data_IF_877124436131
#
_entry.id   IF_877124436131
#
_cell.length_a   1.000
_cell.length_b   1.000
_cell.length_c   1.000
_cell.angle_alpha   90.00
_cell.angle_beta   90.00
_cell.angle_gamma   90.00
#
_symmetry.space_group_name_H-M   'P 1'
#
loop_
_entity.id
_entity.type
_entity.pdbx_description
1 polymer ?
#
# COMPACT_ATOMS: atom_id res chain seq x y z
N UNK A 1 7.87 -5.06 -29.71
CA UNK A 1 9.08 -4.95 -28.97
C UNK A 1 9.24 -5.70 -27.45
N UNK A 2 9.88 -7.00 -28.16
CA UNK A 2 9.98 -7.56 -26.86
C UNK A 2 10.45 -7.51 -25.47
N UNK A 3 10.33 -7.65 -24.40
CA UNK A 3 10.68 -7.89 -22.89
C UNK A 3 11.03 -6.57 -21.97
N UNK A 4 10.50 -5.61 -21.94
CA UNK A 4 10.75 -4.63 -20.89
C UNK A 4 10.19 -5.46 -19.44
N UNK A 5 8.65 -6.37 -19.50
CA UNK A 5 8.84 -6.18 -18.31
C UNK A 5 9.12 -7.94 -17.81
N UNK A 6 9.34 -8.22 -18.59
CA UNK A 6 10.09 -10.54 -18.42
C UNK A 6 11.07 -9.99 -17.79
N UNK A 7 12.08 -8.98 -17.90
CA UNK A 7 12.89 -8.63 -17.50
C UNK A 7 13.40 -7.96 -16.11
N UNK A 8 12.59 -7.57 -15.56
CA UNK A 8 12.08 -6.36 -14.73
C UNK A 8 11.25 -7.18 -13.27
N UNK A 9 9.67 -6.74 -13.26
CA UNK A 9 8.93 -7.24 -12.43
C UNK A 9 8.63 -8.75 -11.92
N UNK A 10 8.74 -9.59 -13.48
CA UNK A 10 8.31 -10.77 -13.49
C UNK A 10 9.94 -11.28 -13.34
N UNK A 11 11.28 -11.01 -12.82
CA UNK A 11 12.21 -11.68 -13.20
C UNK A 11 13.24 -11.32 -11.74
N UNK A 12 12.64 -11.78 -10.63
CA UNK A 12 12.98 -11.80 -9.33
C UNK A 12 14.07 -13.14 -9.15
N UNK A 13 15.30 -12.41 -9.17
CA UNK A 13 16.73 -13.58 -8.96
C UNK A 13 16.89 -13.72 -7.57
N UNK A 14 16.82 -13.25 -6.49
CA UNK A 14 17.74 -12.32 -5.14
C UNK A 14 17.20 -13.89 -4.30
N UNK A 15 16.26 -13.87 -3.79
CA UNK A 15 16.04 -15.38 -3.63
C UNK A 15 14.94 -14.20 -2.10
N UNK A 16 14.84 -13.14 -1.92
CA UNK A 16 14.48 -12.26 -0.79
C UNK A 16 13.19 -12.61 -1.00
N UNK A 17 12.21 -12.29 0.18
CA UNK A 17 11.45 -11.99 0.35
C UNK A 17 9.75 -11.62 -0.45
N UNK A 18 8.83 -11.98 -1.05
CA UNK A 18 8.25 -11.61 -2.01
C UNK A 18 6.50 -11.31 -1.49
N UNK A 19 6.82 -10.57 -0.09
CA UNK A 19 5.40 -10.06 0.55
C UNK A 19 5.73 -8.71 0.28
N UNK A 20 4.47 -8.20 -0.39
CA UNK A 20 3.97 -7.10 -0.42
C UNK A 20 4.29 -5.99 0.68
N UNK A 21 4.88 -5.14 0.70
CA UNK A 21 5.34 -3.97 1.88
C UNK A 21 5.03 -2.50 1.47
N UNK A 22 4.48 -2.18 0.13
CA UNK A 22 4.38 -0.73 -0.17
C UNK A 22 3.35 -0.18 0.81
N UNK A 23 3.92 1.09 1.04
CA UNK A 23 3.34 1.77 2.27
C UNK A 23 1.90 2.36 2.39
N UNK A 24 1.20 1.91 1.10
CA UNK A 24 -0.09 1.99 0.73
C UNK A 24 -0.80 0.64 1.03
N UNK A 25 -0.31 -0.33 1.29
CA UNK A 25 -0.90 -1.93 1.22
C UNK A 25 -0.48 -2.21 2.98
N UNK A 26 0.56 -1.89 3.52
CA UNK A 26 0.69 -2.12 4.54
C UNK A 26 0.34 -0.73 6.21
N UNK A 27 -0.53 -0.82 6.58
CA UNK A 27 -1.07 -0.16 7.60
C UNK A 27 -0.15 0.81 7.84
N UNK A 28 -0.48 2.20 8.27
CA UNK A 28 0.43 3.02 9.44
C UNK A 28 0.53 2.73 10.40
N UNK A 29 1.28 1.57 11.14
CA UNK A 29 1.73 1.05 12.12
C UNK A 29 2.86 1.09 12.33
N UNK A 30 3.34 2.77 11.96
CA UNK A 30 4.99 2.98 12.35
C UNK A 30 4.33 3.43 13.63
N UNK A 31 5.06 3.00 14.29
CA UNK A 31 4.92 2.35 16.07
C UNK A 31 5.66 4.22 16.11
N UNK A 32 4.32 5.05 16.63
CA UNK A 32 4.88 6.47 17.38
C UNK A 32 6.13 6.07 18.26
N UNK A 33 6.28 5.42 18.79
CA UNK A 33 7.57 5.24 19.70
C UNK A 33 9.43 5.62 19.17
N UNK A 34 8.97 4.70 17.98
CA UNK A 34 9.96 5.08 16.81
C UNK A 34 10.23 6.53 16.26
N UNK A 35 8.96 7.53 16.35
CA UNK A 35 8.77 8.34 15.54
C UNK A 35 9.28 9.64 17.01
N UNK A 36 9.23 9.30 18.08
CA UNK A 36 9.75 9.38 19.44
C UNK A 36 11.29 9.38 19.73
N UNK A 37 11.73 8.22 19.64
CA UNK A 37 12.89 7.89 19.74
C UNK A 37 14.08 8.51 18.25
N UNK A 38 13.30 9.18 17.37
CA UNK A 38 13.77 9.59 16.42
C UNK A 38 13.84 11.27 16.58
N UNK A 39 12.90 11.50 17.39
CA UNK A 39 12.66 13.02 17.60
C UNK A 39 13.66 13.15 18.93
N UNK A 40 14.38 12.28 19.87
CA UNK A 40 15.38 12.13 21.05
C UNK A 40 16.60 12.17 20.90
N UNK A 41 16.75 11.52 19.11
CA UNK A 41 18.22 11.54 18.92
C UNK A 41 18.99 12.40 18.17
N UNK A 42 17.64 13.24 17.12
CA UNK A 42 17.87 14.19 16.10
C UNK A 42 18.36 15.82 17.27
N UNK A 43 17.30 15.59 18.12
CA UNK A 43 17.87 16.68 19.54
C UNK A 43 19.10 16.72 19.89
N UNK A 44 20.08 15.73 19.95
CA UNK A 44 21.23 15.36 20.58
C UNK A 44 22.44 15.54 19.28
N UNK A 45 22.11 15.28 18.49
CA UNK A 45 23.29 15.43 16.89
C UNK A 45 23.16 17.15 15.98
N UNK A 46 23.37 17.84 16.71
CA UNK A 46 23.80 19.18 16.28
C UNK A 46 24.06 19.39 15.01
N UNK A 47 24.59 18.72 13.77
CA UNK A 47 25.69 18.93 12.18
C UNK A 47 24.80 17.58 11.18
N UNK A 48 24.37 18.63 10.10
CA UNK A 48 23.45 18.39 8.95
C UNK A 48 24.20 16.51 8.49
N UNK A 49 25.99 16.14 8.74
CA UNK A 49 26.22 14.94 8.44
C UNK A 49 25.50 13.59 9.04
N UNK A 50 25.32 14.03 10.64
CA UNK A 50 24.51 12.87 11.96
C UNK A 50 23.10 12.97 11.53
N UNK A 51 22.79 14.05 11.02
CA UNK A 51 21.28 13.64 10.32
C UNK A 51 20.93 12.84 9.40
N UNK A 52 21.84 12.80 8.23
CA UNK A 52 21.60 12.03 7.22
C UNK A 52 22.00 10.53 7.59
N UNK A 53 23.40 10.38 8.28
CA UNK A 53 23.71 8.67 9.04
C UNK A 53 21.99 8.38 9.86
N UNK A 54 21.26 9.40 10.47
CA UNK A 54 19.97 8.62 11.07
C UNK A 54 19.07 8.61 10.30
N UNK A 55 19.01 9.39 9.16
CA UNK A 55 17.72 8.93 8.31
C UNK A 55 18.20 7.74 7.58
N UNK A 56 19.94 7.53 7.34
CA UNK A 56 19.63 5.80 6.49
C UNK A 56 19.70 4.58 7.41
N UNK A 57 19.84 5.00 8.78
CA UNK A 57 19.27 3.79 9.99
C UNK A 57 17.97 3.41 10.38
N UNK A 58 17.33 4.75 10.57
CA UNK A 58 15.84 4.78 9.89
C UNK A 58 15.53 4.19 8.96
N UNK A 59 16.05 4.03 7.66
CA UNK A 59 15.64 3.57 6.16
C UNK A 59 15.93 2.16 6.23
N UNK A 60 16.89 1.61 7.39
CA UNK A 60 17.00 0.26 7.67
C UNK A 60 15.91 -0.19 8.92
N UNK A 61 15.07 0.26 9.45
CA UNK A 61 14.63 0.08 10.42
C UNK A 61 13.28 -0.32 10.23
N UNK A 62 12.62 0.58 8.68
CA UNK A 62 11.75 -0.15 8.13
C UNK A 62 11.94 -1.48 7.45
N UNK A 63 10.98 -2.15 7.75
CA UNK A 63 10.96 -3.19 6.77
C UNK A 63 10.63 -2.56 5.36
N UNK A 64 11.84 -2.50 4.58
CA UNK A 64 11.39 -1.83 3.26
C UNK A 64 11.20 -2.73 2.25
N UNK A 65 9.89 -1.96 1.29
CA UNK A 65 9.61 -2.58 -0.07
C UNK A 65 10.66 -3.41 -0.38
N UNK A 66 10.87 -4.68 -0.49
CA UNK A 66 11.74 -5.17 -1.53
C UNK A 66 11.90 -4.89 -2.27
N UNK A 67 12.87 -4.10 -3.65
CA UNK A 67 12.57 -3.60 -5.02
C UNK A 67 13.52 -4.30 -5.60
N UNK A 68 13.43 -6.25 -5.96
CA UNK A 68 14.27 -5.93 -7.45
C UNK A 68 14.54 -5.43 -8.73
N UNK A 69 13.74 -4.28 -8.67
CA UNK A 69 13.79 -3.96 -10.09
C UNK A 69 13.87 -2.09 -10.10
N UNK A 70 14.05 -1.50 -11.10
CA UNK A 70 13.97 0.19 -11.10
C UNK A 70 12.53 0.26 -11.17
N UNK A 71 12.15 1.59 -10.55
CA UNK A 71 10.75 1.84 -10.97
C UNK A 71 10.77 3.03 -11.86
N UNK A 72 12.03 3.51 -12.29
CA UNK A 72 12.04 3.81 -13.73
C UNK A 72 11.21 2.54 -14.95
N UNK A 73 11.80 1.69 -14.94
CA UNK A 73 11.32 0.83 -15.99
C UNK A 73 9.82 0.23 -15.70
N UNK A 74 9.09 0.23 -14.87
CA UNK A 74 7.81 0.79 -14.58
C UNK A 74 7.07 1.92 -15.23
N UNK A 75 7.44 3.05 -15.12
CA UNK A 75 7.27 4.37 -15.46
C UNK A 75 7.17 4.29 -16.89
N UNK A 76 8.90 3.96 -17.15
CA UNK A 76 8.95 3.70 -18.93
C UNK A 76 7.91 2.64 -19.81
N UNK A 77 7.46 1.49 -18.87
CA UNK A 77 6.91 0.81 -19.53
C UNK A 77 5.49 0.77 -19.58
N UNK A 78 4.71 2.05 -18.47
CA UNK A 78 3.30 2.58 -18.48
C UNK A 78 3.35 3.27 -19.17
N UNK A 79 4.27 4.54 -19.87
CA UNK A 79 4.23 5.09 -20.84
C UNK A 79 4.18 4.52 -22.44
N UNK A 80 4.99 3.66 -22.32
CA UNK A 80 4.68 2.73 -23.71
C UNK A 80 3.12 2.33 -23.87
N UNK A 81 2.76 1.64 -22.27
CA UNK A 81 1.21 1.16 -22.52
C UNK A 81 0.34 2.07 -22.97
N UNK A 82 0.04 3.25 -22.66
CA UNK A 82 -0.45 4.54 -22.49
C UNK A 82 -0.58 4.91 -24.12
N UNK A 83 0.90 4.81 -24.92
CA UNK A 83 0.91 5.33 -26.23
C UNK A 83 0.40 4.58 -27.20
N UNK A 84 0.42 3.15 -26.31
CA UNK A 84 0.00 2.64 -27.56
C UNK A 84 -2.02 2.31 -27.29
N UNK A 85 -2.53 2.88 -26.74
CA UNK A 85 -3.73 2.82 -25.92
C UNK A 85 -4.58 2.81 -27.21
N UNK A 86 -4.66 3.58 -28.27
CA UNK A 86 -5.63 4.00 -29.42
C UNK A 86 -5.50 2.42 -29.80
N UNK A 87 -4.45 1.65 -30.25
CA UNK A 87 -5.04 0.32 -30.51
C UNK A 87 -5.39 -0.46 -30.27
N UNK A 88 -5.18 -0.81 -28.61
CA UNK A 88 -5.49 -1.56 -27.87
C UNK A 88 -6.32 -1.67 -25.99
N UNK A 89 -6.88 -0.23 -26.64
CA UNK A 89 -7.85 -0.28 -25.42
C UNK A 89 -9.21 -0.69 -25.65
N UNK A 90 -9.67 -1.78 -26.70
CA UNK A 90 -10.95 -2.47 -27.01
C UNK A 90 -10.12 -3.48 -26.44
N UNK A 91 -9.32 -3.93 -25.86
CA UNK A 91 -8.76 -5.08 -25.45
C UNK A 91 -9.13 -5.26 -23.89
N UNK A 92 -9.96 -5.95 -23.26
CA UNK A 92 -10.04 -6.14 -21.79
C UNK A 92 -8.83 -6.62 -20.82
N UNK A 93 -7.62 -7.51 -21.58
CA UNK A 93 -6.40 -7.70 -21.45
C UNK A 93 -5.93 -6.28 -21.27
N UNK A 94 -5.95 -5.78 -21.93
CA UNK A 94 -5.04 -4.42 -22.38
C UNK A 94 -5.35 -3.66 -20.96
N UNK A 95 -6.57 -3.18 -20.66
CA UNK A 95 -7.12 -2.60 -19.87
C UNK A 95 -6.88 -2.78 -18.35
N UNK A 96 -6.82 -4.34 -17.97
CA UNK A 96 -6.45 -4.78 -16.97
C UNK A 96 -4.61 -4.13 -16.78
N UNK A 97 -4.11 -4.76 -17.62
CA UNK A 97 -2.89 -4.64 -17.71
C UNK A 97 -2.42 -3.17 -17.04
N UNK A 98 -2.86 -2.08 -17.96
CA UNK A 98 -3.16 -1.30 -18.30
C UNK A 98 -3.23 -0.58 -16.53
N UNK A 99 -4.12 -0.84 -15.46
CA UNK A 99 -4.62 -0.53 -14.38
C UNK A 99 -3.94 -1.13 -13.92
N UNK A 100 -3.31 -2.45 -13.21
CA UNK A 100 -2.41 -3.11 -12.72
C UNK A 100 -1.02 -2.36 -12.62
N UNK A 101 -0.67 -1.93 -13.86
CA UNK A 101 1.00 -1.43 -14.14
C UNK A 101 0.75 0.17 -13.47
N UNK A 102 -0.66 0.72 -13.69
CA UNK A 102 -0.81 2.35 -13.18
C UNK A 102 -0.54 2.09 -11.65
N UNK A 103 -1.14 0.96 -11.08
CA UNK A 103 -1.37 0.62 -9.47
C UNK A 103 -0.30 0.81 -8.97
N UNK A 104 0.78 0.08 -9.57
CA UNK A 104 1.78 -0.20 -9.14
C UNK A 104 2.82 0.65 -9.15
N UNK A 105 2.54 1.74 -10.44
CA UNK A 105 3.26 3.21 -10.39
C UNK A 105 2.56 4.07 -9.62
N UNK A 106 1.75 4.06 -8.81
CA UNK A 106 0.69 4.38 -8.06
C UNK A 106 1.68 4.35 -6.43
N UNK A 107 1.50 3.36 -6.33
CA UNK A 107 2.35 2.42 -5.17
C UNK A 107 3.72 2.80 -4.53
N UNK A 108 4.52 2.82 -6.14
CA UNK A 108 6.00 3.03 -5.72
C UNK A 108 5.91 4.81 -5.43
N UNK A 109 5.19 5.47 -6.01
CA UNK A 109 5.41 6.88 -5.63
C UNK A 109 4.73 6.96 -4.41
N UNK A 110 3.77 6.53 -3.66
CA UNK A 110 3.16 6.54 -2.58
C UNK A 110 4.71 6.15 -1.22
N UNK A 111 5.42 4.79 -1.77
CA UNK A 111 6.62 5.08 -0.91
C UNK A 111 7.53 6.65 -0.66
N UNK A 112 7.45 6.60 -1.95
CA UNK A 112 8.67 7.77 -2.29
C UNK A 112 7.88 9.55 -1.29
N UNK A 113 6.28 9.32 -1.40
CA UNK A 113 5.93 10.85 -0.65
C UNK A 113 5.73 10.40 0.78
N UNK A 114 5.74 9.07 1.36
CA UNK A 114 5.63 8.75 3.11
C UNK A 114 6.96 9.23 3.29
N UNK A 115 8.10 8.67 2.22
CA UNK A 115 9.59 8.62 3.09
C UNK A 115 9.78 10.95 2.95
N UNK A 116 9.52 11.18 2.19
CA UNK A 116 9.09 12.76 2.44
C UNK A 116 8.02 13.74 3.79
N UNK A 117 6.88 13.09 4.08
CA UNK A 117 6.77 13.12 5.23
C UNK A 117 7.25 13.04 6.02
N UNK A 118 8.11 11.81 6.57
CA UNK A 118 8.68 11.48 8.00
C UNK A 118 9.82 12.50 7.48
N UNK A 119 10.68 12.70 6.44
CA UNK A 119 11.37 13.93 6.47
C UNK A 119 11.45 15.48 7.06
N UNK A 120 10.22 15.80 6.32
CA UNK A 120 9.38 17.01 7.00
C UNK A 120 9.37 17.13 8.76
N UNK A 121 8.58 15.69 8.66
CA UNK A 121 8.69 15.53 10.19
C UNK A 121 9.43 15.65 11.16
N UNK A 122 10.65 15.04 10.66
CA UNK A 122 12.38 15.06 11.70
C UNK A 122 12.85 16.21 11.77
N UNK A 123 12.24 17.16 10.66
CA UNK A 123 12.65 18.56 10.45
C UNK A 123 11.76 19.62 11.04
N UNK A 124 10.66 19.57 11.96
CA UNK A 124 9.84 19.63 12.29
C UNK A 124 8.84 20.66 11.56
N UNK A 125 9.03 20.35 10.83
CA UNK A 125 8.52 21.21 9.35
C UNK A 125 6.65 20.34 9.09
N UNK A 126 5.99 21.62 10.13
CA UNK A 126 4.36 21.28 10.63
C UNK A 126 3.88 21.21 8.81
N UNK A 127 4.12 22.73 8.17
CA UNK A 127 3.49 23.05 6.86
C UNK A 127 4.08 22.06 5.98
N UNK A 128 5.38 21.20 5.60
CA UNK A 128 5.66 20.24 4.90
C UNK A 128 4.88 19.05 5.51
N UNK A 129 4.95 18.59 6.84
CA UNK A 129 4.12 17.38 6.79
C UNK A 129 2.32 17.49 6.45
N UNK A 130 1.97 18.77 6.39
CA UNK A 130 0.68 18.87 6.37
C UNK A 130 0.40 18.67 4.98
N UNK A 131 1.42 19.09 4.18
CA UNK A 131 1.08 19.36 2.64
C UNK A 131 1.57 18.15 2.45
N UNK A 132 2.46 17.60 2.39
CA UNK A 132 2.69 16.29 1.94
C UNK A 132 1.83 14.83 2.29
N UNK A 133 1.42 14.97 3.61
CA UNK A 133 0.18 14.21 3.97
C UNK A 133 -0.67 14.30 3.32
N UNK A 134 -1.33 15.72 2.98
CA UNK A 134 -2.87 15.88 1.89
C UNK A 134 -2.26 15.08 0.48
N UNK A 135 -1.05 15.49 0.18
CA UNK A 135 -0.82 15.01 -1.39
C UNK A 135 -0.77 13.42 -1.17
N UNK A 136 -0.42 12.91 -0.10
CA UNK A 136 -0.72 11.18 0.15
C UNK A 136 -1.81 10.74 0.16
N UNK A 137 -2.51 11.46 0.49
CA UNK A 137 -4.16 11.66 0.75
C UNK A 137 -5.25 11.06 -0.44
N UNK A 138 -4.22 12.59 -0.80
CA UNK A 138 -5.00 12.75 -2.27
C UNK A 138 -4.41 11.04 -3.60
N UNK A 139 -3.08 10.59 -3.38
CA UNK A 139 -2.76 9.77 -4.13
C UNK A 139 -3.51 8.58 -3.84
N UNK A 140 -4.29 8.20 -2.60
CA UNK A 140 -5.01 7.46 -2.14
C UNK A 140 -6.31 7.10 -2.94
N UNK A 141 -6.99 8.58 -3.04
CA UNK A 141 -8.39 8.61 -3.29
C UNK A 141 -8.24 8.47 -5.22
N UNK A 142 -6.91 8.89 -5.65
CA UNK A 142 -6.78 8.55 -7.24
C UNK A 142 -6.21 7.07 -7.15
N UNK A 143 -5.96 6.31 -6.62
CA UNK A 143 -5.46 5.05 -6.82
C UNK A 143 -7.07 4.49 -6.33
N UNK A 144 -7.74 4.39 -5.39
CA UNK A 144 -9.25 4.11 -5.72
C UNK A 144 -10.11 4.61 -7.10
N UNK A 145 -10.02 5.36 -7.28
CA UNK A 145 -10.63 5.90 -8.68
C UNK A 145 -10.11 5.03 -9.51
N UNK A 146 -8.82 4.88 -9.58
CA UNK A 146 -7.94 4.10 -10.69
C UNK A 146 -8.18 2.47 -11.00
N UNK A 147 -8.50 2.08 -9.75
CA UNK A 147 -9.19 0.60 -9.18
C UNK A 147 -10.35 0.10 -9.79
N UNK A 148 -11.32 1.21 -9.60
CA UNK A 148 -12.66 1.30 -10.67
C UNK A 148 -12.82 1.46 -11.54
N UNK A 149 -11.80 1.68 -12.44
CA UNK A 149 -11.96 1.43 -13.76
C UNK A 149 -11.80 0.00 -14.33
N UNK A 150 -11.87 -1.00 -13.89
CA UNK A 150 -11.85 -2.38 -14.29
C UNK A 150 -12.28 -3.57 -13.12
N UNK A 151 -14.06 -4.26 -13.20
CA UNK A 151 -13.90 -5.21 -12.45
C UNK A 151 -13.01 -5.96 -11.40
N UNK A 152 -12.00 -6.47 -12.31
CA UNK A 152 -10.86 -7.19 -11.67
C UNK A 152 -10.68 -6.75 -10.55
N UNK A 153 -10.34 -5.46 -9.92
CA UNK A 153 -9.98 -5.04 -8.77
C UNK A 153 -11.35 -4.48 -8.03
N UNK A 154 -12.39 -4.54 -8.31
CA UNK A 154 -13.65 -4.20 -7.61
C UNK A 154 -13.78 -5.20 -5.91
N UNK A 155 -13.90 -4.79 -4.87
CA UNK A 155 -13.96 -5.47 -3.88
C UNK A 155 -15.52 -6.35 -4.00
N UNK A 156 -16.75 -5.64 -4.26
CA UNK A 156 -18.29 -5.67 -4.50
C UNK A 156 -18.13 -7.88 -4.92
N UNK A 157 -17.74 -7.96 -5.99
CA UNK A 157 -18.08 -8.99 -6.72
C UNK A 157 -17.40 -10.20 -6.04
N UNK A 158 -16.38 -9.61 -5.16
CA UNK A 158 -15.81 -10.98 -4.40
C UNK A 158 -16.46 -11.02 -2.79
N UNK A 159 -17.10 -10.13 -2.15
CA UNK A 159 -17.97 -9.90 -0.65
C UNK A 159 -19.23 -10.71 -1.80
N UNK A 160 -19.90 -10.18 -2.98
CA UNK A 160 -21.20 -11.23 -3.11
C UNK A 160 -20.93 -12.50 -3.13
N UNK A 161 -19.85 -13.02 -3.80
CA UNK A 161 -19.63 -14.14 -3.77
C UNK A 161 -19.89 -14.57 -2.45
N UNK A 162 -19.17 -14.01 -1.81
CA UNK A 162 -19.03 -15.06 -0.36
C UNK A 162 -20.57 -15.15 -0.11
N UNK A 163 -20.99 -13.90 -0.27
CA UNK A 163 -22.88 -14.24 0.84
C UNK A 163 -23.36 -15.30 -0.18
N UNK A 164 -23.43 -15.20 -1.34
CA UNK A 164 -24.08 -16.15 -2.37
C UNK A 164 -23.89 -17.83 -1.62
N UNK A 165 -22.76 -18.00 -1.20
CA UNK A 165 -22.85 -19.25 -0.64
C UNK A 165 -23.60 -19.79 0.92
N UNK A 166 -24.34 -18.54 1.44
CA UNK A 166 -24.96 -18.70 2.46
C UNK A 166 -26.56 -19.18 2.46
N UNK A 167 -26.96 -20.14 3.44
CA UNK A 167 -28.01 -20.66 3.00
C UNK A 167 -29.39 -20.00 4.34
N UNK A 168 -28.52 -18.53 5.01
CA UNK A 168 -29.47 -18.11 5.74
C UNK A 168 -28.80 -16.72 5.65
N UNK A 169 -29.89 -15.51 6.10
CA UNK A 169 -29.36 -13.89 6.78
C UNK A 169 -27.96 -14.47 7.78
N UNK A 170 -28.21 -14.68 8.72
CA UNK A 170 -26.78 -15.00 9.29
C UNK A 170 -26.10 -15.81 9.25
N UNK A 171 -26.30 -16.72 8.31
CA UNK A 171 -24.92 -17.04 7.52
C UNK A 171 -24.47 -15.82 6.63
N UNK A 172 -24.96 -15.36 5.91
CA UNK A 172 -25.05 -14.11 4.90
C UNK A 172 -24.19 -12.71 5.51
N UNK A 173 -24.85 -12.67 6.77
CA UNK A 173 -23.39 -11.72 7.11
C UNK A 173 -22.02 -12.37 8.05
N UNK A 174 -21.93 -13.57 8.36
CA UNK A 174 -20.77 -14.23 8.85
C UNK A 174 -19.86 -14.62 7.41
N UNK A 175 -20.78 -14.70 6.26
CA UNK A 175 -19.74 -15.19 5.31
C UNK A 175 -18.96 -13.72 4.71
N UNK A 176 -19.77 -12.47 4.55
CA UNK A 176 -19.47 -11.30 4.34
C UNK A 176 -18.37 -10.79 5.79
N UNK A 177 -18.15 -10.98 6.36
CA UNK A 177 -17.70 -11.28 7.76
C UNK A 177 -16.07 -11.87 7.35
N UNK A 178 -16.19 -13.19 6.99
CA UNK A 178 -15.39 -13.50 6.42
C UNK A 178 -14.23 -13.30 5.51
N UNK A 179 -14.97 -12.85 4.75
CA UNK A 179 -14.44 -12.50 3.32
C UNK A 179 -13.49 -11.08 3.68
N UNK A 180 -14.37 -10.20 4.46
CA UNK A 180 -13.29 -9.14 4.84
C UNK A 180 -12.02 -9.25 5.35
N UNK A 181 -12.58 -10.10 7.02
CA UNK A 181 -11.22 -10.32 7.92
C UNK A 181 -10.31 -11.27 7.11
N UNK A 182 -10.54 -11.73 6.36
CA UNK A 182 -9.28 -12.80 5.71
C UNK A 182 -8.49 -11.45 4.32
N UNK A 183 -8.92 -10.49 4.30
CA UNK A 183 -8.03 -9.84 3.36
C UNK A 183 -7.77 -8.52 4.16
N UNK A 184 -7.55 -8.39 5.08
CA UNK A 184 -7.55 -7.43 6.38
C UNK A 184 -6.37 -8.50 7.72
N UNK A 185 -7.50 -8.67 9.29
CA UNK A 185 -6.22 -9.20 9.69
C UNK A 185 -6.43 -10.64 9.86
N UNK A 186 -6.95 -11.39 8.73
CA UNK A 186 -6.66 -12.68 8.46
C UNK A 186 -7.25 -13.40 9.47
N UNK A 187 -7.04 -13.34 10.71
CA UNK A 187 -7.75 -13.93 12.00
C UNK A 187 -7.88 -12.86 13.02
N UNK A 188 -9.33 -12.81 13.41
CA UNK A 188 -9.87 -12.23 15.13
C UNK A 188 -8.85 -12.52 16.17
N UNK A 189 -7.94 -11.78 16.42
CA UNK A 189 -6.97 -12.00 17.45
C UNK A 189 -7.68 -11.38 18.84
N UNK A 190 -7.50 -11.76 20.45
CA UNK A 190 -8.27 -10.86 21.12
C UNK A 190 -8.63 -9.52 21.16
N UNK A 191 -9.83 -8.55 21.73
CA UNK A 191 -10.34 -7.26 21.52
C UNK A 191 -8.39 -6.26 22.03
N UNK A 192 -7.39 -7.03 22.01
CA UNK A 192 -6.95 -5.73 22.68
C UNK A 192 -5.10 -6.38 21.89
N UNK A 193 -4.40 -7.13 21.32
CA UNK A 193 -4.23 -6.99 20.13
C UNK A 193 -4.60 -7.45 18.80
N UNK A 194 -3.77 -6.80 17.43
CA UNK A 194 -4.33 -7.11 16.15
C UNK A 194 -3.53 -8.63 15.76
N UNK A 195 -3.66 -9.28 14.58
CA UNK A 195 -3.22 -10.47 14.32
C UNK A 195 -1.60 -10.49 13.66
N UNK A 196 -0.86 -11.32 14.14
CA UNK A 196 0.70 -11.30 13.45
C UNK A 196 0.45 -11.76 11.70
N UNK A 197 -0.47 -12.51 11.56
CA UNK A 197 -1.76 -12.51 10.37
C UNK A 197 -1.67 -11.20 9.34
N UNK A 198 -2.25 -10.19 10.20
CA UNK A 198 -2.83 -8.82 9.66
C UNK A 198 -1.65 -8.32 8.63
N UNK A 199 -2.85 -7.86 7.63
CA UNK A 199 -2.16 -7.49 6.05
C UNK A 199 -1.43 -8.76 5.13
N UNK A 200 -1.43 -10.21 5.56
CA UNK A 200 -1.13 -11.02 5.00
C UNK A 200 -2.19 -11.40 3.72
N UNK A 201 -2.75 -11.26 3.78
CA UNK A 201 -4.47 -11.54 2.92
C UNK A 201 -4.26 -10.19 1.85
N UNK A 202 -3.68 -8.99 2.26
CA UNK A 202 -3.60 -7.80 1.64
C UNK A 202 -4.02 -7.67 0.16
N UNK A 203 -5.24 -7.16 -0.57
CA UNK A 203 -5.11 -6.81 -1.77
C UNK A 203 -5.55 -5.26 -2.36
N UNK A 204 -5.43 -4.82 -3.35
CA UNK A 204 -5.43 -3.71 -4.35
C UNK A 204 -6.36 -3.60 -4.87
N UNK A 205 -7.51 -3.58 -4.02
CA UNK A 205 -9.01 -3.18 -4.80
C UNK A 205 -9.47 -2.70 -4.11
N UNK A 206 -10.89 -2.08 -4.90
CA UNK A 206 -11.42 -0.40 -4.44
C UNK A 206 -12.07 -1.03 -2.87
N UNK A 207 -11.92 0.43 -2.14
CA UNK A 207 -13.08 0.23 -0.81
C UNK A 207 -11.81 -0.82 -0.05
N UNK A 208 -10.53 -1.11 -0.35
CA UNK A 208 -9.90 -2.28 0.42
C UNK A 208 -10.02 -1.40 1.52
N UNK A 209 -9.58 0.09 1.42
CA UNK A 209 -8.68 1.46 2.25
C UNK A 209 -9.54 1.45 3.25
N UNK A 210 -11.40 1.22 3.09
CA UNK A 210 -12.39 1.97 3.64
C UNK A 210 -12.84 0.70 4.21
N UNK A 211 -12.42 -0.47 4.45
CA UNK A 211 -12.57 -1.41 4.92
C UNK A 211 -11.39 -2.24 6.09
N UNK A 212 -10.45 -1.57 5.57
CA UNK A 212 -9.50 -2.12 6.55
C UNK A 212 -9.44 -1.30 7.75
N UNK A 213 -10.14 0.50 6.97
CA UNK A 213 -10.29 1.28 8.87
C UNK A 213 -11.46 1.43 9.07
N UNK A 214 -12.78 0.31 8.81
CA UNK A 214 -13.86 0.26 9.35
C UNK A 214 -13.72 -1.01 10.31
N UNK A 215 -13.25 -2.09 10.22
CA UNK A 215 -12.65 -3.55 10.86
C UNK A 215 -11.55 -3.18 12.20
N UNK A 216 -11.05 -1.85 12.00
CA UNK A 216 -9.77 -1.56 12.79
C UNK A 216 -10.34 -0.56 13.89
N UNK A 217 -11.29 0.33 13.74
CA UNK A 217 -12.12 1.15 14.80
C UNK A 217 -11.87 0.55 16.34
N UNK A 218 -12.08 -0.40 16.15
CA UNK A 218 -12.34 -0.69 17.60
C UNK A 218 -10.81 -0.83 18.64
N UNK A 219 -9.84 -0.68 17.76
CA UNK A 219 -8.62 -0.91 17.95
C UNK A 219 -7.84 0.44 18.06
N UNK A 220 -8.25 1.37 17.51
CA UNK A 220 -7.63 2.82 17.56
C UNK A 220 -8.04 3.34 18.74
N UNK A 221 -9.02 3.30 19.38
CA UNK A 221 -9.90 4.29 20.55
C UNK A 221 -9.51 4.60 21.78
N UNK A 222 -7.74 3.46 22.41
CA UNK A 222 -7.38 3.69 23.49
C UNK A 222 -6.14 4.10 23.19
N UNK A 223 -5.69 5.48 22.25
CA UNK A 223 -4.36 6.30 22.27
C UNK A 223 -4.70 7.69 22.94
#
# INVERSE_FOLDING_TARGET
MPGTYYTTVYNCTDGAYDKNRDVIVAFPDVDPSFIFVLHERSNQYGKSESRRAAIEEVRDSFDQPHLWYSTSEVIRALELFIASGDELSERISYRYDLVDLTRQAFAKYANQLFLKVIEAYQLNDIVGVASLGQKFLDLVEDMDTLLACHDGFLLGPWLESAKKLAQDEEQEEQFEWNARTQITMWFDNSSEEASLLRDYGNSTGVGFYEITMAQEQPYISDT
#
